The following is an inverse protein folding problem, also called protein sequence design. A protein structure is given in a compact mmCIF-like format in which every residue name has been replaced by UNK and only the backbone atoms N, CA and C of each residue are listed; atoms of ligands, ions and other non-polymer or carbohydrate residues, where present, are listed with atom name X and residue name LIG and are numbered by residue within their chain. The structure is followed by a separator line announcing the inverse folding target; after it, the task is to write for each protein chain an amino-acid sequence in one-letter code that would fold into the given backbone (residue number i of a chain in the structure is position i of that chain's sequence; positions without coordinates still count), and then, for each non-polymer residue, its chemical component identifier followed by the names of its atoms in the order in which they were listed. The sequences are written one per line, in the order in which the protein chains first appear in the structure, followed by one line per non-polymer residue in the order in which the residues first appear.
data_IF_480131794461
#
_entry.id   IF_480131794461
#
_cell.length_a   1.000
_cell.length_b   1.000
_cell.length_c   1.000
_cell.angle_alpha   90.00
_cell.angle_beta   90.00
_cell.angle_gamma   90.00
#
_symmetry.space_group_name_H-M   'P 1'
#
loop_
_entity.id
_entity.type
_entity.pdbx_description
1 polymer ?
#
# COMPACT_ATOMS: atom_id res chain seq x y z
N UNK A 1 18.42 -20.79 -14.17
CA UNK A 1 18.78 -20.23 -13.15
C UNK A 1 18.21 -19.01 -13.15
N UNK A 2 18.61 -18.42 -14.10
CA UNK A 2 18.39 -17.17 -14.30
C UNK A 2 16.78 -16.31 -14.74
N UNK A 3 16.04 -17.91 -14.91
CA UNK A 3 14.37 -17.35 -15.16
C UNK A 3 14.49 -16.85 -13.58
N UNK A 4 14.28 -17.95 -13.07
CA UNK A 4 13.77 -17.91 -11.77
C UNK A 4 14.38 -15.99 -10.66
N UNK A 5 15.89 -16.27 -11.06
CA UNK A 5 16.39 -15.18 -10.65
C UNK A 5 15.05 -13.42 -10.92
N UNK A 6 15.16 -13.73 -12.69
CA UNK A 6 14.17 -12.25 -13.10
C UNK A 6 13.01 -12.64 -12.43
N UNK A 7 12.57 -13.72 -11.97
CA UNK A 7 10.52 -13.38 -11.13
C UNK A 7 11.17 -12.76 -10.30
N UNK A 8 12.37 -13.36 -9.73
CA UNK A 8 11.99 -12.88 -8.17
C UNK A 8 12.81 -11.22 -8.20
N UNK A 9 13.33 -10.47 -9.24
CA UNK A 9 14.11 -9.38 -9.35
C UNK A 9 13.11 -8.42 -9.97
N UNK A 10 11.91 -8.95 -10.31
CA UNK A 10 10.97 -8.20 -10.79
C UNK A 10 9.89 -7.33 -9.92
N UNK A 11 9.76 -8.22 -9.13
CA UNK A 11 9.45 -7.74 -7.23
C UNK A 11 10.04 -6.80 -6.83
N UNK A 12 11.35 -7.21 -6.64
CA UNK A 12 12.24 -6.09 -5.69
C UNK A 12 12.30 -4.84 -6.54
N UNK A 13 12.85 -4.75 -7.69
CA UNK A 13 12.88 -3.68 -8.52
C UNK A 13 11.56 -2.84 -8.91
N UNK A 14 10.08 -3.53 -8.33
CA UNK A 14 9.50 -2.82 -8.69
C UNK A 14 9.25 -1.75 -7.48
N UNK A 15 8.53 -0.47 -8.14
CA UNK A 15 8.99 0.74 -7.25
C UNK A 15 7.96 1.82 -7.98
N UNK A 16 7.05 2.50 -6.87
CA UNK A 16 6.33 3.90 -7.27
C UNK A 16 6.24 4.72 -6.35
N UNK A 17 6.56 6.16 -7.53
CA UNK A 17 6.66 7.30 -6.89
C UNK A 17 5.13 8.17 -6.26
N UNK A 18 5.16 8.36 -4.89
CA UNK A 18 3.80 9.12 -4.49
C UNK A 18 4.11 10.42 -4.83
N UNK A 19 3.02 10.96 -4.93
CA UNK A 19 3.15 12.45 -4.71
C UNK A 19 4.33 13.20 -5.63
N UNK A 20 5.16 12.47 -5.92
CA UNK A 20 6.67 12.81 -6.76
C UNK A 20 7.61 12.92 -5.63
N UNK A 21 6.91 12.88 -4.71
CA UNK A 21 8.60 12.98 -3.72
C UNK A 21 8.81 11.42 -2.73
N UNK A 22 7.56 11.18 -2.37
CA UNK A 22 7.62 9.41 -1.55
C UNK A 22 7.77 8.31 -2.68
N UNK A 23 9.09 7.79 -2.03
CA UNK A 23 9.31 6.43 -2.42
C UNK A 23 8.67 4.87 -2.47
N UNK A 24 7.29 4.36 -2.50
CA UNK A 24 7.14 2.94 -2.25
C UNK A 24 8.05 2.18 -2.57
N UNK A 25 8.63 0.96 -2.28
CA UNK A 25 9.20 -0.52 -2.54
C UNK A 25 8.65 -1.39 -1.72
N UNK A 26 7.36 -2.09 -2.92
CA UNK A 26 6.91 -3.11 -2.19
C UNK A 26 7.45 -4.57 -2.11
N UNK A 27 8.68 -4.97 -2.84
CA UNK A 27 9.39 -5.65 -2.83
C UNK A 27 10.33 -5.62 -1.38
N UNK A 28 10.77 -4.21 -0.69
CA UNK A 28 11.67 -3.63 0.87
C UNK A 28 10.20 -4.04 1.50
N UNK A 29 8.80 -3.37 1.45
CA UNK A 29 7.91 -3.56 2.19
C UNK A 29 8.19 -2.06 2.93
N UNK A 30 8.41 -1.04 2.86
CA UNK A 30 8.68 0.42 3.22
C UNK A 30 8.46 1.46 2.00
N UNK A 31 8.40 2.43 2.64
CA UNK A 31 7.92 4.01 1.99
C UNK A 31 9.25 4.61 2.61
N UNK A 32 10.18 5.62 1.58
CA UNK A 32 10.86 6.10 1.84
C UNK A 32 10.59 7.58 1.31
N UNK A 33 11.21 9.09 2.27
CA UNK A 33 10.83 9.94 2.16
C UNK A 33 12.74 10.54 1.59
N UNK A 34 12.74 11.86 0.75
CA UNK A 34 14.02 12.00 0.05
C UNK A 34 14.52 12.74 1.00
N UNK A 35 14.20 12.69 2.59
CA UNK A 35 15.48 12.85 3.86
C UNK A 35 15.78 11.83 4.30
N UNK A 36 15.44 10.53 3.52
CA UNK A 36 15.77 9.36 4.04
C UNK A 36 15.22 8.45 4.93
N UNK A 37 14.33 9.43 5.35
CA UNK A 37 13.25 8.80 6.46
C UNK A 37 12.52 7.22 6.30
N UNK A 38 12.69 5.71 6.45
CA UNK A 38 11.94 4.46 6.27
C UNK A 38 11.21 4.36 7.72
N UNK A 39 9.78 3.98 6.64
CA UNK A 39 8.85 3.47 7.06
C UNK A 39 8.79 2.15 6.97
N UNK A 40 8.82 1.41 7.49
CA UNK A 40 8.16 -0.04 6.95
C UNK A 40 7.01 -0.98 7.41
N UNK A 41 6.38 -1.34 6.58
CA UNK A 41 5.03 -1.36 6.56
C UNK A 41 5.11 -2.96 7.02
N UNK A 42 3.72 -3.15 7.58
CA UNK A 42 3.37 -4.78 7.70
C UNK A 42 3.30 -5.39 5.83
N UNK A 43 2.65 -6.68 6.52
CA UNK A 43 2.44 -7.14 4.72
C UNK A 43 1.36 -7.06 4.42
N UNK A 44 -0.10 -6.77 5.45
CA UNK A 44 -1.27 -6.40 4.82
C UNK A 44 -1.32 -5.07 4.42
N UNK A 45 -0.32 -4.12 5.36
CA UNK A 45 -0.55 -2.67 4.80
C UNK A 45 0.31 -2.13 3.88
N UNK A 46 0.98 -3.27 3.11
CA UNK A 46 1.94 -3.08 1.94
C UNK A 46 1.12 -3.44 0.83
N UNK A 47 0.17 -4.47 0.85
CA UNK A 47 -0.70 -5.29 -0.09
C UNK A 47 -1.51 -4.42 -0.47
N UNK A 48 -2.31 -3.59 0.96
CA UNK A 48 -3.25 -2.88 1.04
C UNK A 48 -3.51 -1.47 -0.33
N UNK A 49 -1.90 -0.62 0.60
CA UNK A 49 -0.92 0.48 -0.51
C UNK A 49 -1.26 -0.34 -2.03
N UNK A 50 -0.13 -1.53 -2.47
CA UNK A 50 -0.14 -1.48 -3.70
C UNK A 50 -1.60 -2.15 -3.83
N UNK A 51 -3.28 -2.44 -3.87
CA UNK A 51 -4.24 -2.52 -4.14
C UNK A 51 -4.56 -0.64 -5.13
N UNK A 52 -4.13 0.15 -3.91
CA UNK A 52 -4.72 0.87 -4.08
C UNK A 52 -3.98 2.32 -4.96
N UNK A 53 -3.06 1.45 -5.15
CA UNK A 53 -2.37 2.19 -6.22
C UNK A 53 -2.21 1.75 -7.81
N UNK A 54 -2.53 0.51 -7.75
CA UNK A 54 -3.26 0.45 -8.87
C UNK A 54 -5.04 0.41 -9.06
N UNK A 55 -5.09 1.11 -8.31
CA UNK A 55 -6.67 1.82 -8.81
C UNK A 55 -7.76 0.96 -8.00
N UNK A 56 -7.28 -0.42 -7.49
CA UNK A 56 -8.40 -0.84 -6.53
C UNK A 56 -9.28 -0.01 -5.46
N UNK A 57 -10.44 0.40 -4.98
CA UNK A 57 -11.26 0.67 -3.91
C UNK A 57 -12.41 0.32 -3.26
N UNK A 58 -12.67 -1.16 -3.81
CA UNK A 58 -14.13 -2.00 -3.32
C UNK A 58 -13.38 -2.37 -1.76
N UNK A 59 -14.28 -2.05 -1.06
CA UNK A 59 -14.18 -2.66 0.27
C UNK A 59 -13.98 -4.15 -0.15
N UNK A 60 -14.62 -5.05 -0.08
CA UNK A 60 -14.60 -6.13 -0.19
C UNK A 60 -14.00 -7.05 -1.06
N UNK A 61 -13.19 -6.40 -2.26
CA UNK A 61 -12.13 -7.04 -2.98
C UNK A 61 -11.04 -6.27 -2.03
N UNK A 62 -10.85 -5.74 -1.53
CA UNK A 62 -9.71 -5.19 -0.54
C UNK A 62 -9.27 -6.34 0.56
N UNK A 63 -10.49 -6.89 0.95
CA UNK A 63 -10.82 -7.44 2.06
C UNK A 63 -10.14 -8.91 1.24
N UNK A 64 -10.82 -9.36 0.39
CA UNK A 64 -10.60 -10.52 -0.43
C UNK A 64 -9.15 -10.48 -0.45
N UNK A 65 -8.42 -9.57 -1.02
CA UNK A 65 -6.71 -9.56 -1.30
C UNK A 65 -6.18 -9.65 -0.49
N UNK A 66 -6.18 -8.94 0.71
CA UNK A 66 -5.05 -8.36 1.43
C UNK A 66 -5.18 -9.60 2.76
N UNK A 67 -6.74 -10.18 3.13
CA UNK A 67 -5.96 -10.64 3.96
C UNK A 67 -6.72 -12.59 2.97
N UNK A 68 -6.27 -13.11 2.15
CA UNK A 68 -6.41 -14.03 1.40
C UNK A 68 -6.56 -15.14 2.15
N UNK A 69 -5.70 -14.98 3.07
CA UNK A 69 -5.68 -16.26 3.89
C UNK A 69 -6.48 -16.87 5.09
N UNK A 70 -7.55 -15.61 5.32
CA UNK A 70 -7.88 -16.01 6.40
C UNK A 70 -9.45 -16.32 5.63
N UNK A 71 -9.55 -17.33 6.37
CA UNK A 71 -11.01 -17.83 5.95
C UNK A 71 -11.98 -17.57 7.19
N UNK A 72 -13.61 -16.86 6.31
CA UNK A 72 -14.20 -16.37 7.47
C UNK A 72 -14.17 -14.53 7.30
N UNK A 73 -15.18 -14.29 8.30
CA UNK A 73 -14.90 -12.82 8.20
C UNK A 73 -13.63 -11.77 8.53
N UNK A 74 -13.28 -11.28 7.67
CA UNK A 74 -12.68 -9.77 8.62
C UNK A 74 -13.04 -8.91 8.85
N UNK A 75 -12.99 -8.73 10.65
CA UNK A 75 -13.35 -7.87 10.60
C UNK A 75 -13.43 -6.29 10.60
N UNK A 76 -14.43 -5.21 10.73
CA UNK A 76 -14.32 -4.16 10.42
C UNK A 76 -13.24 -3.38 11.00
N UNK A 77 -13.27 -3.74 12.26
CA UNK A 77 -12.02 -3.09 13.02
C UNK A 77 -10.70 -3.34 12.30
N UNK A 78 -10.52 -4.56 11.82
CA UNK A 78 -9.00 -5.07 11.11
C UNK A 78 -9.18 -4.25 9.66
N UNK A 79 -9.82 -3.78 9.01
CA UNK A 79 -9.88 -3.31 7.87
C UNK A 79 -9.61 -1.51 8.12
N UNK A 80 -10.02 -0.96 8.93
CA UNK A 80 -10.51 0.16 9.29
C UNK A 80 -8.95 0.31 9.71
N UNK A 81 -8.19 -0.22 10.85
CA UNK A 81 -7.51 -0.32 11.16
C UNK A 81 -5.79 -0.27 9.98
N UNK A 82 -6.10 -0.77 9.39
CA UNK A 82 -5.36 -0.76 8.57
C UNK A 82 -5.38 0.68 7.20
N UNK A 83 -5.93 1.20 7.45
CA UNK A 83 -5.93 2.25 6.81
C UNK A 83 -5.75 3.18 7.59
N UNK A 84 -5.98 3.27 8.69
CA UNK A 84 -5.65 4.15 10.08
C UNK A 84 -3.86 3.80 10.13
N UNK A 85 -3.15 3.06 9.87
CA UNK A 85 -1.63 2.47 9.67
C UNK A 85 -1.23 3.05 8.82
N UNK A 86 -2.00 2.87 7.40
CA UNK A 86 -1.58 3.79 6.12
C UNK A 86 -1.59 4.89 6.50
N UNK A 87 -2.38 5.59 6.65
CA UNK A 87 -2.32 6.72 7.53
C UNK A 87 -1.38 7.60 8.11
N UNK A 88 -1.01 6.96 9.14
CA UNK A 88 -0.01 6.88 10.34
C UNK A 88 1.34 7.19 9.62
N UNK A 89 1.74 6.10 8.56
CA UNK A 89 2.77 6.01 7.49
C UNK A 89 3.10 7.19 7.06
N UNK A 90 1.64 7.45 6.75
CA UNK A 90 1.71 8.53 5.24
C UNK A 90 2.52 9.86 6.34
N UNK A 91 1.27 10.27 7.51
CA UNK A 91 2.25 11.43 7.79
C UNK A 91 3.90 10.97 8.32
N UNK A 92 4.46 10.29 8.94
CA UNK A 92 5.64 10.23 9.37
C UNK A 92 6.34 10.23 7.74
N UNK A 93 5.93 10.00 7.04
CA UNK A 93 7.20 10.70 5.76
C UNK A 93 6.91 11.63 4.88
N UNK A 94 6.18 12.16 5.63
CA UNK A 94 5.67 13.97 5.09
C UNK A 94 4.40 14.16 3.48
N UNK A 95 4.06 12.63 3.74
CA UNK A 95 2.55 12.70 2.95
C UNK A 95 1.25 13.16 3.85
N UNK A 96 0.21 13.59 2.82
CA UNK A 96 -1.14 14.22 3.89
C UNK A 96 -1.44 13.41 3.76
N UNK A 97 -1.97 12.52 4.92
CA UNK A 97 -3.00 11.40 5.06
C UNK A 97 -4.38 11.22 4.34
N UNK A 98 -4.83 12.66 4.26
CA UNK A 98 -5.78 13.14 3.78
C UNK A 98 -6.16 12.36 2.03
N UNK A 99 -4.80 12.00 1.53
CA UNK A 99 -4.84 10.79 0.37
C UNK A 99 -5.04 9.69 0.32
N UNK A 100 -5.46 9.27 1.64
CA UNK A 100 -5.98 7.96 1.35
C UNK A 100 -7.62 8.63 2.22
N UNK A 101 -8.36 8.22 1.17
CA UNK A 101 -9.98 8.76 1.68
C UNK A 101 -10.69 7.73 1.58
N UNK A 102 -11.57 7.75 2.42
CA UNK A 102 -12.62 6.44 2.67
C UNK A 102 -13.88 6.81 1.88
N UNK A 103 -14.41 6.15 1.22
CA UNK A 103 -15.32 6.61 0.41
C UNK A 103 -16.47 5.69 0.96
N UNK A 104 -17.95 6.28 1.82
CA UNK A 104 -18.80 5.68 2.41
C UNK A 104 -19.28 4.37 1.76
N UNK A 105 -19.87 3.68 2.05
CA UNK A 105 -20.21 2.63 1.74
C UNK A 105 -19.80 1.95 0.56
N UNK A 106 -18.46 2.12 -0.22
CA UNK A 106 -18.20 1.79 -1.13
C UNK A 106 -16.81 1.04 -0.77
N UNK A 107 -15.54 1.89 -0.13
CA UNK A 107 -14.24 1.16 0.52
C UNK A 107 -13.11 3.07 0.52
N UNK A 108 -11.87 2.50 -0.56
CA UNK A 108 -11.03 3.69 0.21
C UNK A 108 -10.76 4.05 -1.34
N UNK A 109 -9.68 5.27 -1.21
CA UNK A 109 -9.67 5.40 -2.55
C UNK A 109 -8.33 6.35 -2.52
N UNK A 110 -6.88 5.98 -2.98
CA UNK A 110 -5.47 7.09 -2.96
C UNK A 110 -5.74 7.85 -4.04
N UNK A 111 -6.00 9.43 -3.34
CA UNK A 111 -5.83 10.68 -4.09
C UNK A 111 -5.19 11.29 -4.71
N UNK A 112 -3.62 10.55 -4.66
CA UNK A 112 -2.64 11.47 -5.38
C UNK A 112 -2.27 11.29 -6.40
N UNK A 113 -0.87 11.56 -6.68
CA UNK A 113 -0.26 10.80 -7.69
C UNK A 113 0.28 10.32 -7.70
N UNK A 114 0.71 8.59 -8.80
CA UNK A 114 1.46 7.79 -8.29
C UNK A 114 1.92 7.42 -9.63
N UNK A 115 3.32 7.61 -9.80
CA UNK A 115 4.35 6.57 -11.18
C UNK A 115 4.91 5.70 -10.35
N UNK A 116 5.06 4.97 -11.90
CA UNK A 116 5.84 3.77 -11.73
C UNK A 116 7.24 3.97 -12.09
N UNK A 117 8.25 3.41 -11.63
CA UNK A 117 9.70 3.56 -11.74
C UNK A 117 10.08 2.39 -12.74
#
# INVERSE_FOLDING_TARGET
MDEFCNNVMDNDELSFILNDTIQFLPGKRCIVNQAGTVISLSENSYRFLLLLLNGETDKQKIINQVWHEQRGSVSDSSYYGQIYMLRKAFDLVGLPSTLIKTIPRKGVKYMGKVGKV
#
